data_IF_411279123265
#
_entry.id   IF_411279123265
#
_cell.length_a   1.000
_cell.length_b   1.000
_cell.length_c   1.000
_cell.angle_alpha   90.00
_cell.angle_beta   90.00
_cell.angle_gamma   90.00
#
_symmetry.space_group_name_H-M   'P 1'
#
loop_
_entity.id
_entity.type
_entity.pdbx_description
1 polymer ?
#
# COMPACT_ATOMS: atom_id res chain seq x y z
N UNK A 1 14.25 5.41 -3.44
CA UNK A 1 14.28 4.89 -2.35
C UNK A 1 12.67 3.93 -2.46
N UNK A 2 12.80 2.87 -3.10
CA UNK A 2 11.31 2.47 -3.29
C UNK A 2 10.33 1.76 -2.03
N UNK A 3 9.67 2.41 -1.26
CA UNK A 3 8.60 1.68 -0.36
C UNK A 3 7.66 0.72 -0.97
N UNK A 4 7.60 -0.49 -0.09
CA UNK A 4 6.86 -1.54 -0.58
C UNK A 4 5.58 -1.12 0.43
N UNK A 5 4.44 -1.82 -0.05
CA UNK A 5 2.93 -1.85 0.47
C UNK A 5 2.11 -3.08 -0.02
N UNK A 6 1.74 -3.91 0.72
CA UNK A 6 0.42 -5.16 0.05
C UNK A 6 -0.71 -5.17 1.13
N UNK A 7 -1.98 -5.38 0.50
CA UNK A 7 -3.04 -5.63 1.02
C UNK A 7 -4.23 -6.39 0.41
N UNK A 8 -4.43 -7.21 1.07
CA UNK A 8 -5.66 -7.71 0.15
C UNK A 8 -7.19 -7.09 -0.21
N UNK A 9 -7.71 -6.95 -0.83
CA UNK A 9 -9.02 -6.21 -1.40
C UNK A 9 -10.35 -7.91 -1.41
N UNK A 10 -11.42 -7.70 -0.73
CA UNK A 10 -12.05 -8.84 -0.21
C UNK A 10 -13.52 -8.46 -0.66
N UNK A 11 -13.85 -7.26 -0.77
CA UNK A 11 -15.15 -7.07 -1.38
C UNK A 11 -15.84 -6.80 -2.68
N UNK A 12 -14.67 -6.01 -3.27
CA UNK A 12 -14.77 -5.99 -5.36
C UNK A 12 -13.45 -5.59 -5.69
N UNK A 13 -12.83 -6.26 -6.60
CA UNK A 13 -12.02 -5.84 -6.94
C UNK A 13 -11.91 -5.06 -8.34
N UNK A 14 -13.25 -4.53 -9.15
CA UNK A 14 -13.70 -4.10 -9.81
C UNK A 14 -13.12 -2.30 -9.51
N UNK A 15 -13.92 -1.79 -8.20
CA UNK A 15 -13.37 -0.63 -7.69
C UNK A 15 -11.72 -0.12 -8.06
N UNK A 16 -10.87 -1.38 -7.25
CA UNK A 16 -9.55 -1.05 -7.38
C UNK A 16 -8.96 -1.22 -8.61
N UNK A 17 -9.40 -1.71 -9.67
CA UNK A 17 -8.68 -1.65 -11.18
C UNK A 17 -8.89 -0.24 -11.79
N UNK A 18 -10.41 -0.04 -11.46
CA UNK A 18 -11.16 1.32 -11.99
C UNK A 18 -10.11 2.98 -11.28
N UNK A 19 -9.95 2.77 -10.12
CA UNK A 19 -8.99 3.55 -9.07
C UNK A 19 -7.85 3.45 -9.54
N UNK A 20 -7.22 2.29 -10.09
CA UNK A 20 -5.75 2.47 -10.69
C UNK A 20 -5.60 2.96 -11.86
N UNK A 21 -7.12 2.59 -13.00
CA UNK A 21 -6.56 2.87 -14.04
C UNK A 21 -7.27 3.53 -14.53
N UNK A 22 -7.63 5.07 -13.35
CA UNK A 22 -8.31 6.50 -13.80
C UNK A 22 -7.02 7.53 -15.07
N UNK A 23 -7.64 7.82 -15.96
CA UNK A 23 -7.07 8.63 -17.08
C UNK A 23 -5.70 9.98 -16.08
N UNK A 24 -7.14 10.20 -15.21
CA UNK A 24 -6.56 11.47 -14.81
C UNK A 24 -5.37 11.24 -13.97
N UNK A 25 -4.59 10.18 -13.48
CA UNK A 25 -3.53 9.80 -12.53
C UNK A 25 -2.30 9.04 -13.45
N UNK A 26 -2.98 8.37 -14.57
CA UNK A 26 -2.09 7.44 -15.46
C UNK A 26 -1.78 7.78 -16.84
N UNK A 27 -1.62 9.30 -16.71
CA UNK A 27 -1.13 10.29 -17.58
C UNK A 27 -2.00 9.46 -18.90
N UNK A 28 -3.35 9.82 -19.26
CA UNK A 28 -4.38 9.41 -20.07
C UNK A 28 -3.96 7.87 -20.56
N UNK A 29 -3.51 6.98 -19.37
CA UNK A 29 -3.40 5.76 -19.13
C UNK A 29 -2.16 5.03 -20.17
N UNK A 30 -1.39 5.75 -20.44
CA UNK A 30 -0.29 5.79 -21.46
C UNK A 30 0.75 4.72 -20.59
N UNK A 31 0.50 5.19 -19.60
CA UNK A 31 1.22 4.32 -17.75
C UNK A 31 0.17 3.28 -17.49
N UNK A 32 -0.25 2.16 -18.59
CA UNK A 32 -0.86 1.32 -17.47
C UNK A 32 -0.52 0.21 -18.46
N UNK A 33 -0.46 -0.77 -17.84
CA UNK A 33 -0.08 -2.25 -18.74
C UNK A 33 -0.57 -3.56 -17.52
N UNK A 34 -0.72 -4.33 -18.47
CA UNK A 34 -1.66 -5.89 -17.77
C UNK A 34 -0.73 -7.35 -18.28
N UNK A 35 -1.02 -8.53 -17.31
CA UNK A 35 -0.37 -9.55 -17.89
C UNK A 35 -1.51 -10.68 -17.67
N UNK A 36 -1.95 -11.60 -18.88
CA UNK A 36 -3.04 -12.69 -18.41
C UNK A 36 -3.95 -11.96 -18.43
N UNK A 37 -4.42 -10.88 -18.85
CA UNK A 37 -5.63 -10.47 -18.58
C UNK A 37 -5.81 -8.92 -19.88
N UNK A 38 -7.09 -7.97 -19.99
CA UNK A 38 -6.89 -6.90 -20.53
C UNK A 38 -7.55 -5.86 -19.72
N UNK A 39 -6.84 -4.65 -19.32
CA UNK A 39 -7.13 -3.47 -18.05
C UNK A 39 -8.52 -3.50 -17.76
N UNK A 40 -9.18 -3.78 -19.28
CA UNK A 40 -10.83 -2.95 -19.22
C UNK A 40 -11.45 -4.10 -19.00
N UNK A 41 -11.42 -6.02 -18.79
CA UNK A 41 -12.39 -6.51 -18.52
C UNK A 41 -11.73 -6.84 -17.44
N UNK A 42 -10.28 -6.72 -16.54
CA UNK A 42 -9.74 -7.51 -15.59
C UNK A 42 -10.45 -8.23 -14.79
N UNK A 43 -11.69 -7.58 -14.33
CA UNK A 43 -12.54 -7.89 -13.46
C UNK A 43 -13.49 -9.51 -13.35
N UNK A 44 -13.24 -9.18 -14.93
CA UNK A 44 -14.36 -10.47 -15.17
C UNK A 44 -13.51 -11.64 -15.57
N UNK A 45 -12.30 -11.20 -15.94
CA UNK A 45 -11.23 -12.15 -15.95
C UNK A 45 -10.83 -12.64 -14.57
N UNK A 46 -10.28 -12.04 -13.73
CA UNK A 46 -10.11 -12.76 -12.52
C UNK A 46 -11.21 -13.23 -11.64
N UNK A 47 -12.05 -12.94 -11.75
CA UNK A 47 -13.52 -13.70 -11.46
C UNK A 47 -13.68 -15.07 -12.18
N UNK A 48 -13.64 -15.30 -13.31
CA UNK A 48 -13.38 -16.53 -14.02
C UNK A 48 -12.12 -17.56 -13.60
N UNK A 49 -11.06 -16.74 -13.47
CA UNK A 49 -9.65 -17.81 -13.24
C UNK A 49 -10.08 -17.98 -11.13
N UNK A 50 -11.18 -17.66 -10.54
CA UNK A 50 -11.19 -17.80 -9.44
C UNK A 50 -12.37 -18.63 -9.35
N UNK A 51 -13.49 -18.77 -10.38
CA UNK A 51 -14.23 -19.71 -10.65
C UNK A 51 -13.52 -21.05 -10.66
N UNK A 52 -12.57 -21.26 -11.73
CA UNK A 52 -11.98 -22.57 -11.79
C UNK A 52 -11.67 -22.91 -10.81
N UNK A 53 -10.71 -22.06 -10.29
CA UNK A 53 -10.04 -22.76 -8.37
C UNK A 53 -11.03 -23.44 -7.48
N UNK A 54 -12.60 -22.34 -7.45
CA UNK A 54 -13.02 -22.79 -6.65
C UNK A 54 -13.59 -24.46 -6.76
N UNK A 55 -14.38 -24.37 -8.50
CA UNK A 55 -14.19 -25.59 -9.06
C UNK A 55 -13.25 -26.82 -8.70
N UNK A 56 -11.89 -26.73 -8.55
CA UNK A 56 -10.32 -27.50 -8.43
C UNK A 56 -10.59 -27.62 -6.80
N UNK A 57 -11.37 -27.24 -6.31
CA UNK A 57 -11.33 -26.82 -4.36
C UNK A 57 -9.97 -26.31 -4.00
N UNK A 58 -9.50 -25.41 -4.56
CA UNK A 58 -8.57 -24.94 -4.26
C UNK A 58 -8.28 -23.40 -4.09
N UNK A 59 -10.07 -22.80 -4.21
CA UNK A 59 -9.89 -21.48 -3.67
C UNK A 59 -10.23 -21.55 -2.33
N UNK A 60 -9.44 -21.40 -1.15
CA UNK A 60 -9.43 -21.15 -0.12
C UNK A 60 -9.58 -19.68 0.67
N UNK A 61 -10.83 -19.15 1.39
CA UNK A 61 -10.66 -17.52 2.48
C UNK A 61 -11.15 -16.49 0.91
N UNK A 62 -10.96 -15.82 2.29
CA UNK A 62 -12.42 -14.33 0.97
C UNK A 62 -11.92 -12.89 0.40
N UNK A 63 -10.02 -13.71 -0.32
CA UNK A 63 -9.45 -12.18 -1.05
C UNK A 63 -9.91 -13.01 -2.40
N UNK A 64 -10.21 -12.18 -2.98
CA UNK A 64 -10.44 -11.63 -4.74
C UNK A 64 -9.06 -11.13 -5.03
N UNK A 65 -8.85 -10.45 -4.98
CA UNK A 65 -7.31 -9.94 -5.23
C UNK A 65 -6.12 -8.88 -4.20
N UNK A 66 -4.69 -8.92 -4.53
CA UNK A 66 -4.29 -8.45 -3.58
C UNK A 66 -3.71 -6.80 -4.61
N UNK A 67 -3.22 -5.69 -4.01
CA UNK A 67 -2.72 -4.61 -4.26
C UNK A 67 -1.75 -4.40 -3.73
N UNK A 68 -0.57 -4.61 -4.52
CA UNK A 68 0.96 -4.33 -4.50
C UNK A 68 0.89 -2.72 -4.68
N UNK A 69 1.56 -1.84 -3.88
CA UNK A 69 2.46 -0.56 -4.27
C UNK A 69 3.85 -0.65 -4.26
N UNK A 70 4.19 0.30 -5.18
CA UNK A 70 5.61 0.02 -5.10
C UNK A 70 5.93 2.18 -5.45
N UNK A 71 6.35 3.00 -4.49
CA UNK A 71 6.64 4.21 -4.33
C UNK A 71 8.30 4.10 -4.53
N UNK A 72 8.20 5.26 -5.15
CA UNK A 72 9.44 6.09 -5.16
C UNK A 72 9.65 7.42 -4.31
N UNK A 73 10.84 7.96 -4.58
CA UNK A 73 11.41 9.47 -3.69
C UNK A 73 10.95 10.21 -4.42
N UNK A 74 10.52 11.43 -4.57
CA UNK A 74 9.96 12.73 -5.52
C UNK A 74 11.61 12.83 -6.08
N UNK A 75 11.54 13.01 -7.30
CA UNK A 75 12.44 13.04 -8.30
C UNK A 75 13.93 12.03 -8.35
N UNK A 76 13.02 10.81 -7.87
CA UNK A 76 14.39 9.94 -7.86
C UNK A 76 14.36 9.28 -9.18
N UNK A 77 13.00 9.75 -9.84
CA UNK A 77 12.83 8.38 -10.97
C UNK A 77 11.88 9.39 -11.77
N UNK A 78 11.73 8.90 -13.33
CA UNK A 78 10.46 9.51 -14.04
C UNK A 78 9.73 8.37 -14.60
N UNK A 79 8.85 8.90 -14.69
CA UNK A 79 7.31 8.03 -14.83
C UNK A 79 7.44 6.48 -15.94
N UNK A 80 8.33 6.80 -17.07
CA UNK A 80 8.35 5.51 -18.19
C UNK A 80 9.36 4.72 -17.36
N UNK A 81 10.23 5.05 -16.65
CA UNK A 81 11.21 4.26 -15.97
C UNK A 81 10.28 3.36 -14.86
N UNK A 82 9.70 4.29 -13.92
CA UNK A 82 9.20 3.86 -12.78
C UNK A 82 7.96 2.80 -13.24
N UNK A 83 7.15 2.76 -14.21
CA UNK A 83 6.71 1.89 -14.85
C UNK A 83 7.18 0.28 -15.40
N UNK A 84 8.32 1.23 -16.35
CA UNK A 84 8.95 -0.66 -16.75
C UNK A 84 9.69 -1.05 -15.48
N UNK A 85 10.07 -0.67 -14.37
CA UNK A 85 10.51 -1.21 -13.16
C UNK A 85 9.64 -1.52 -12.32
N UNK A 86 8.25 -0.93 -12.56
CA UNK A 86 7.22 -1.60 -12.07
C UNK A 86 6.48 -3.31 -12.55
N UNK A 87 6.63 -3.17 -14.06
CA UNK A 87 6.71 -4.80 -14.57
C UNK A 87 7.88 -5.28 -14.47
N UNK A 88 8.90 -5.22 -14.25
CA UNK A 88 10.07 -6.44 -14.21
C UNK A 88 9.31 -6.55 -12.47
N UNK A 89 9.62 -5.93 -11.27
CA UNK A 89 8.82 -5.81 -10.44
C UNK A 89 7.65 -6.95 -10.08
N UNK A 90 6.27 -6.90 -10.85
CA UNK A 90 5.63 -7.59 -10.81
C UNK A 90 5.75 -9.13 -11.44
N UNK A 91 6.64 -8.95 -12.59
CA UNK A 91 7.15 -10.54 -13.58
C UNK A 91 7.63 -11.25 -11.96
N UNK A 92 9.13 -10.10 -11.70
CA UNK A 92 9.61 -11.63 -10.69
C UNK A 92 8.58 -11.75 -9.43
N UNK A 93 8.26 -10.85 -8.84
CA UNK A 93 7.42 -11.23 -7.66
C UNK A 93 6.06 -12.55 -8.11
N UNK A 94 5.32 -12.38 -9.15
CA UNK A 94 4.33 -12.98 -9.37
C UNK A 94 4.44 -14.37 -10.59
N UNK A 95 5.93 -14.44 -11.47
CA UNK A 95 6.48 -15.36 -11.99
C UNK A 95 5.33 -16.41 -12.99
N UNK A 96 5.02 -14.73 -13.71
CA UNK A 96 4.44 -15.17 -15.00
C UNK A 96 2.65 -16.03 -14.28
N UNK A 97 2.58 -16.52 -13.17
CA UNK A 97 1.25 -17.51 -12.21
C UNK A 97 -0.05 -16.41 -12.17
N UNK A 98 -0.04 -15.17 -12.24
CA UNK A 98 -0.94 -14.68 -11.82
C UNK A 98 -1.26 -13.46 -12.66
N UNK A 99 -2.36 -13.17 -13.68
CA UNK A 99 -3.14 -12.02 -13.83
C UNK A 99 -2.63 -10.87 -13.39
N UNK A 100 -2.04 -9.78 -14.00
CA UNK A 100 -2.54 -8.37 -13.10
C UNK A 100 -2.37 -6.94 -13.89
N UNK A 101 -2.94 -6.11 -13.31
CA UNK A 101 -2.88 -5.00 -13.69
C UNK A 101 -2.09 -3.78 -12.92
N UNK A 102 -1.27 -3.05 -13.96
CA UNK A 102 -0.27 -2.48 -13.06
C UNK A 102 -0.68 -0.82 -13.63
N UNK A 103 -0.63 0.15 -13.40
CA UNK A 103 0.10 1.53 -13.58
C UNK A 103 0.63 2.21 -12.44
N UNK A 104 0.91 3.35 -13.44
CA UNK A 104 1.89 4.26 -12.53
C UNK A 104 1.38 5.78 -12.53
N UNK A 105 1.04 6.03 -11.23
CA UNK A 105 0.37 7.21 -11.00
C UNK A 105 1.03 8.51 -11.05
N UNK A 106 1.11 9.58 -11.58
CA UNK A 106 2.01 10.44 -11.74
C UNK A 106 1.47 12.00 -10.63
N UNK A 107 -0.05 11.83 -10.27
CA UNK A 107 -0.54 12.82 -9.89
C UNK A 107 -0.14 13.69 -8.58
N UNK A 108 0.83 13.05 -7.71
CA UNK A 108 1.58 13.61 -6.94
C UNK A 108 3.15 14.11 -6.94
N UNK A 109 3.63 14.18 -6.13
CA UNK A 109 5.33 14.96 -6.25
C UNK A 109 5.84 13.41 -5.93
N UNK A 110 5.61 12.48 -5.46
CA UNK A 110 6.04 11.16 -5.60
C UNK A 110 5.32 10.16 -7.06
N UNK A 111 5.84 9.73 -7.40
CA UNK A 111 5.65 8.74 -8.78
C UNK A 111 5.37 7.19 -7.77
N UNK A 112 4.63 6.38 -8.04
CA UNK A 112 4.03 5.25 -7.39
C UNK A 112 3.32 4.10 -8.64
N UNK A 113 3.75 3.29 -8.64
CA UNK A 113 3.13 1.76 -9.08
C UNK A 113 2.13 1.07 -8.26
N UNK A 114 0.84 0.79 -8.60
CA UNK A 114 -0.34 0.58 -8.32
C UNK A 114 -0.18 -1.21 -9.26
N UNK A 115 -0.30 -1.97 -8.40
CA UNK A 115 -0.20 -3.59 -9.06
C UNK A 115 -1.14 -4.39 -8.17
N UNK A 116 -2.34 -4.63 -9.79
CA UNK A 116 -3.65 -5.23 -9.15
C UNK A 116 -3.41 -7.24 -9.57
N UNK A 117 -3.12 -7.41 -8.54
CA UNK A 117 -2.96 -9.33 -9.19
C UNK A 117 -4.12 -9.86 -8.53
N UNK A 118 -4.86 -11.16 -9.18
CA UNK A 118 -5.63 -12.10 -8.87
C UNK A 118 -5.03 -12.54 -7.74
N UNK A 119 -5.70 -12.82 -6.67
CA UNK A 119 -5.61 -13.98 -5.82
C UNK A 119 -5.58 -15.20 -6.25
N UNK A 120 -6.16 -16.08 -7.11
CA UNK A 120 -5.90 -17.17 -7.66
C UNK A 120 -5.14 -17.43 -8.83
N UNK A 121 -4.08 -18.23 -8.80
CA UNK A 121 -3.24 -18.42 -10.10
C UNK A 121 -4.25 -18.87 -11.00
N UNK A 122 -3.96 -18.82 -12.47
CA UNK A 122 -4.76 -19.13 -13.74
C UNK A 122 -4.02 -20.45 -14.43
N UNK A 123 -2.22 -20.38 -13.27
CA UNK A 123 -1.69 -22.18 -13.92
C UNK A 123 -1.95 -22.89 -12.85
N UNK A 124 -1.99 -22.96 -11.86
CA UNK A 124 -2.13 -23.66 -10.50
C UNK A 124 -3.40 -23.87 -9.93
N UNK A 125 -4.19 -23.19 -9.90
CA UNK A 125 -5.37 -22.67 -9.35
C UNK A 125 -5.07 -22.42 -7.55
N UNK A 126 -3.68 -22.21 -7.44
CA UNK A 126 -3.19 -21.62 -5.79
C UNK A 126 -3.84 -20.58 -5.27
N UNK A 127 -4.14 -20.33 -4.57
CA UNK A 127 -4.64 -19.08 -4.07
C UNK A 127 -2.79 -18.63 -3.65
N UNK A 128 -2.78 -16.65 -4.02
CA UNK A 128 -1.56 -16.16 -3.17
C UNK A 128 -1.64 -15.96 -2.10
N UNK A 129 -0.38 -16.70 -1.23
CA UNK A 129 0.11 -16.72 0.32
C UNK A 129 0.41 -15.60 0.76
N UNK A 130 -0.08 -14.51 1.38
CA UNK A 130 0.25 -13.28 1.96
C UNK A 130 0.85 -13.14 3.34
N UNK A 131 1.62 -13.41 3.52
CA UNK A 131 2.46 -13.39 5.09
C UNK A 131 3.74 -13.29 5.19
N UNK A 132 4.72 -12.68 6.45
CA UNK A 132 5.39 -12.13 6.81
C UNK A 132 6.60 -12.20 6.08
N UNK A 133 6.72 -13.53 5.42
CA UNK A 133 7.76 -14.25 4.69
C UNK A 133 8.10 -13.78 3.04
N UNK A 134 6.20 -13.74 2.78
CA UNK A 134 6.70 -13.45 1.41
C UNK A 134 6.73 -12.01 1.19
N UNK A 135 5.97 -11.01 2.03
CA UNK A 135 6.53 -9.74 1.93
C UNK A 135 8.21 -9.73 2.09
N UNK A 136 8.59 -10.02 3.27
CA UNK A 136 10.33 -10.06 3.17
C UNK A 136 11.27 -9.99 1.73
N UNK A 137 10.58 -11.30 0.86
CA UNK A 137 10.74 -11.92 -0.34
C UNK A 137 10.46 -10.49 -1.26
N UNK A 138 9.17 -10.03 -1.66
CA UNK A 138 8.86 -8.73 -2.36
C UNK A 138 9.81 -7.94 -2.01
N UNK A 139 9.99 -6.91 -0.94
CA UNK A 139 11.17 -5.79 -0.37
C UNK A 139 12.14 -6.40 -1.09
N UNK A 140 12.63 -7.38 -0.85
CA UNK A 140 14.19 -8.14 -1.66
C UNK A 140 14.07 -8.13 -3.15
N UNK A 141 13.10 -8.29 -3.61
CA UNK A 141 12.72 -8.10 -5.15
C UNK A 141 13.21 -6.69 -5.48
N UNK A 142 12.76 -5.96 -5.21
CA UNK A 142 11.86 -4.84 -5.23
C UNK A 142 13.34 -3.87 -4.64
N UNK A 143 14.22 -4.14 -3.60
CA UNK A 143 15.28 -3.26 -3.52
C UNK A 143 16.59 -3.92 -4.19
N UNK A 144 16.35 -5.31 -4.77
CA UNK A 144 17.70 -5.72 -5.72
C UNK A 144 17.20 -4.89 -7.34
N UNK A 145 16.15 -4.70 -7.85
CA UNK A 145 15.76 -4.25 -9.20
C UNK A 145 16.24 -2.60 -9.08
N UNK A 146 16.13 -1.75 -7.76
CA UNK A 146 16.32 -0.54 -7.54
C UNK A 146 18.25 0.16 -7.36
N UNK A 147 18.21 -1.41 -6.97
CA UNK A 147 19.78 -1.12 -6.88
C UNK A 147 20.43 -1.61 -8.35
N UNK A 148 19.99 -2.34 -8.48
CA UNK A 148 20.54 -2.68 -10.22
C UNK A 148 19.92 -1.42 -11.59
N UNK A 149 19.00 -0.28 -10.85
CA UNK A 149 18.87 0.57 -11.78
C UNK A 149 19.27 1.98 -11.07
N UNK A 150 20.55 1.69 -10.36
CA UNK A 150 21.22 2.88 -9.83
C UNK A 150 20.10 3.85 -8.38
N UNK A 151 19.02 3.30 -8.24
CA UNK A 151 18.09 3.79 -7.33
C UNK A 151 18.87 3.87 -5.50
N UNK A 152 18.55 4.35 -5.12
CA UNK A 152 18.74 4.54 -3.57
C UNK A 152 17.77 3.55 -3.14
N UNK A 153 18.33 2.73 -2.26
CA UNK A 153 17.82 1.26 -1.86
C UNK A 153 18.29 1.09 0.03
N UNK A 154 16.94 1.38 0.48
CA UNK A 154 17.72 0.81 2.00
C UNK A 154 16.50 0.05 2.79
N UNK A 155 17.46 -1.24 3.48
CA UNK A 155 16.53 -1.96 4.13
C UNK A 155 16.60 -1.56 5.32
N UNK A 156 14.56 -1.36 5.73
CA UNK A 156 14.18 -0.69 6.89
C UNK A 156 14.71 -1.51 8.42
N UNK A 157 15.94 -0.73 8.93
CA UNK A 157 15.74 -1.40 10.55
C UNK A 157 14.84 -1.16 11.36
N UNK A 158 14.70 -1.96 12.20
CA UNK A 158 13.55 -2.23 12.88
C UNK A 158 12.30 -0.99 13.47
N UNK A 159 13.42 0.10 13.46
CA UNK A 159 12.91 1.58 13.85
C UNK A 159 12.55 2.41 12.47
N UNK A 160 12.70 2.35 11.52
CA UNK A 160 12.88 3.06 10.38
C UNK A 160 11.30 3.00 9.77
N UNK A 161 10.94 1.44 10.05
CA UNK A 161 9.65 0.83 9.60
C UNK A 161 9.10 1.52 10.56
N UNK A 162 9.39 1.92 11.72
CA UNK A 162 7.93 2.04 12.62
C UNK A 162 7.61 3.52 12.29
N UNK A 163 8.93 4.39 11.87
CA UNK A 163 8.45 5.92 11.48
C UNK A 163 7.83 6.12 9.98
N UNK A 164 8.08 4.95 8.75
CA UNK A 164 7.95 5.31 7.52
C UNK A 164 6.10 4.58 7.78
N UNK A 165 6.04 3.78 8.31
CA UNK A 165 4.21 3.61 8.67
C UNK A 165 3.79 4.65 9.49
N UNK A 166 4.12 5.04 10.10
CA UNK A 166 3.59 6.61 10.80
C UNK A 166 3.46 7.36 9.46
N UNK A 167 4.69 8.05 9.16
CA UNK A 167 4.56 8.71 8.28
C UNK A 167 3.22 8.40 6.84
N UNK A 168 3.08 7.09 6.34
CA UNK A 168 2.25 6.65 5.14
C UNK A 168 0.78 6.46 6.08
N UNK A 169 0.49 6.23 7.28
CA UNK A 169 -0.58 6.29 7.72
C UNK A 169 -1.48 7.57 7.83
N UNK A 170 -0.41 8.95 8.07
CA UNK A 170 -0.99 9.83 8.06
C UNK A 170 -1.30 10.57 6.15
N UNK A 171 -0.20 9.81 4.93
CA UNK A 171 -0.60 10.18 3.57
C UNK A 171 -1.28 9.42 3.15
N UNK A 172 -1.84 8.80 3.31
CA UNK A 172 -2.76 7.49 2.92
C UNK A 172 -3.85 6.78 3.88
N UNK A 173 -4.78 7.94 4.21
CA UNK A 173 -6.27 7.73 4.04
C UNK A 173 -6.76 7.24 3.58
N UNK A 174 -7.52 6.06 3.70
CA UNK A 174 -8.47 5.47 3.15
C UNK A 174 -9.92 6.51 2.81
N UNK A 175 -10.13 6.94 1.85
CA UNK A 175 -11.35 7.80 1.51
C UNK A 175 -12.53 7.17 2.35
N UNK A 176 -13.16 7.58 3.35
CA UNK A 176 -14.11 7.54 3.96
C UNK A 176 -14.18 7.82 5.27
N UNK A 177 -13.04 8.54 5.87
CA UNK A 177 -12.91 8.50 7.74
C UNK A 177 -13.20 9.84 7.76
N UNK A 178 -13.70 10.75 8.73
CA UNK A 178 -13.71 12.00 9.08
C UNK A 178 -12.62 12.42 9.59
N UNK A 179 -12.25 13.17 8.77
CA UNK A 179 -10.99 14.36 9.58
C UNK A 179 -10.54 14.29 10.93
N UNK A 180 -9.89 13.66 11.51
CA UNK A 180 -9.29 14.42 12.77
C UNK A 180 -8.28 15.26 12.66
N UNK A 181 -8.01 16.29 12.59
CA UNK A 181 -6.90 16.98 12.63
C UNK A 181 -5.92 16.90 13.57
N UNK A 182 -4.96 16.39 13.46
CA UNK A 182 -3.61 16.19 14.35
C UNK A 182 -2.94 17.68 14.40
N UNK A 183 -2.70 17.98 15.54
CA UNK A 183 -2.48 19.25 16.53
C UNK A 183 -0.47 18.37 16.93
N UNK A 184 0.09 18.90 15.89
CA UNK A 184 1.66 18.99 16.28
C UNK A 184 2.61 19.73 17.66
N UNK A 185 2.23 19.12 18.70
CA UNK A 185 2.74 19.63 19.59
C UNK A 185 4.22 19.66 19.99
N UNK A 186 4.99 20.53 19.22
CA UNK A 186 6.78 20.52 19.47
C UNK A 186 6.60 21.66 21.19
N UNK A 187 7.50 20.66 21.95
CA UNK A 187 7.95 21.10 22.99
C UNK A 187 9.23 21.37 22.80
N UNK A 188 10.14 22.19 22.82
CA UNK A 188 11.03 22.50 23.11
C UNK A 188 12.38 22.32 23.95
N UNK A 189 13.13 20.94 24.03
CA UNK A 189 13.77 20.80 24.60
C UNK A 189 15.45 20.53 24.16
N UNK A 190 15.90 20.02 24.36
CA UNK A 190 17.46 19.80 24.15
C UNK A 190 17.46 18.54 23.29
N UNK A 191 18.46 18.56 22.37
CA UNK A 191 18.00 17.74 21.10
C UNK A 191 18.93 16.32 21.60
N UNK A 192 18.34 15.66 21.95
CA UNK A 192 18.87 14.12 22.98
C UNK A 192 17.79 13.35 23.19
N UNK A 193 16.86 13.54 23.44
CA UNK A 193 15.29 12.86 23.35
C UNK A 193 14.06 13.32 23.03
N UNK A 194 13.56 13.21 21.64
CA UNK A 194 12.39 13.43 20.91
C UNK A 194 11.33 11.84 21.17
N UNK A 195 10.70 12.44 22.33
CA UNK A 195 9.41 10.63 22.67
C UNK A 195 8.72 11.87 21.46
N UNK A 196 7.82 10.91 20.72
CA UNK A 196 6.88 11.29 19.87
C UNK A 196 5.66 10.44 20.84
N UNK A 197 4.66 11.24 21.31
CA UNK A 197 3.36 10.43 22.15
C UNK A 197 2.35 10.59 20.86
N UNK A 198 1.60 9.61 20.25
CA UNK A 198 0.12 9.37 19.54
C UNK A 198 -0.85 9.07 20.41
N UNK A 199 -2.28 9.69 20.33
CA UNK A 199 -3.00 9.03 20.78
C UNK A 199 -4.13 8.79 19.76
N UNK A 200 -4.14 7.76 19.47
CA UNK A 200 -4.99 6.45 19.19
C UNK A 200 -6.26 7.10 19.53
N UNK A 201 -7.22 7.97 19.19
CA UNK A 201 -9.06 8.47 19.53
C UNK A 201 -9.43 7.33 18.58
N UNK A 202 -10.62 6.40 19.75
CA UNK A 202 -11.70 5.46 18.81
C UNK A 202 -12.76 6.52 18.59
N UNK A 203 -13.96 6.34 18.22
CA UNK A 203 -15.60 6.63 17.44
C UNK A 203 -15.79 6.66 19.40
N UNK A 204 -15.78 5.57 20.15
CA UNK A 204 -16.66 4.98 21.57
C UNK A 204 -15.71 6.71 22.42
N UNK A 205 -14.36 6.73 22.63
CA UNK A 205 -14.24 8.05 23.38
C UNK A 205 -15.22 9.77 22.78
N UNK A 206 -15.07 9.64 21.72
CA UNK A 206 -16.12 10.82 21.70
C UNK A 206 -17.24 11.06 22.17
N UNK A 207 -18.00 9.57 22.54
CA UNK A 207 -19.59 10.16 22.93
C UNK A 207 -19.22 9.82 24.27
N UNK A 208 -18.69 9.44 25.08
CA UNK A 208 -18.81 9.51 26.64
C UNK A 208 -18.07 10.54 27.23
N UNK A 209 -17.53 11.25 26.64
CA UNK A 209 -17.04 12.00 27.78
C UNK A 209 -15.55 11.90 29.05
N UNK A 210 -15.62 10.83 28.55
CA UNK A 210 -14.35 10.52 29.77
C UNK A 210 -12.94 10.73 29.51
N UNK A 211 -12.48 11.47 30.06
CA UNK A 211 -11.59 11.30 30.53
C UNK A 211 -10.04 10.23 30.96
N UNK A 212 -9.02 9.72 30.46
CA UNK A 212 -8.50 8.81 30.91
C UNK A 212 -7.23 9.50 31.60
N UNK A 213 -7.14 9.32 32.82
CA UNK A 213 -5.23 9.67 33.57
C UNK A 213 -4.28 9.01 33.72
N UNK A 214 -3.46 9.22 32.62
CA UNK A 214 -2.34 7.67 32.62
C UNK A 214 -1.57 8.46 34.13
N UNK A 215 -0.99 7.36 34.59
CA UNK A 215 -0.19 7.49 36.39
C UNK A 215 1.47 8.34 35.83
N UNK A 216 1.54 9.11 36.16
CA UNK A 216 2.81 9.52 36.81
C UNK A 216 3.83 10.83 36.06
N UNK A 217 3.30 11.82 36.82
CA UNK A 217 3.73 13.17 36.48
C UNK A 217 3.42 14.29 35.55
N UNK A 218 2.25 14.28 34.79
CA UNK A 218 2.32 15.84 34.36
C UNK A 218 0.60 16.30 35.19
N UNK A 219 0.90 17.18 35.40
CA UNK A 219 -0.68 18.19 35.65
C UNK A 219 -1.10 18.39 34.76
N UNK A 220 -2.31 18.17 34.62
CA UNK A 220 -3.91 18.76 33.62
C UNK A 220 -3.72 20.05 33.59
N UNK A 221 -3.69 20.87 32.51
CA UNK A 221 -4.15 21.76 31.92
C UNK A 221 -5.32 21.57 31.46
N UNK A 222 -6.53 22.31 31.87
CA UNK A 222 -7.79 22.38 30.80
C UNK A 222 -7.80 22.95 29.55
N UNK A 223 -8.34 22.07 28.66
CA UNK A 223 -7.97 22.82 27.18
C UNK A 223 -9.61 23.01 27.20
N UNK A 224 -10.33 24.33 27.31
CA UNK A 224 -11.33 24.77 26.82
C UNK A 224 -11.97 24.71 25.30
N UNK A 225 -12.97 24.28 25.02
CA UNK A 225 -13.17 24.55 23.43
C UNK A 225 -14.27 25.24 23.71
N UNK A 226 -13.84 26.27 22.57
CA UNK A 226 -14.41 27.18 21.84
C UNK A 226 -14.51 26.58 20.29
#
# INVERSE_FOLDING_TARGET
MAYIKIFPIKVTDKKALDYITNPDKTDEKILVSSFGCSPETADLEFALTRENAKKNGMDKGDNLAFHLIQSFKPGEVDAETAHRLGQQFADEVLKGKYEYVISTHVDKDHIHNHIIFNAASFVTNHKYVSNKRSYHKICRISNRICQENGLATSMPTGEKVKAIRTIWNIIVEPAGKPNCEFRLIRQSGPPSITRNFYRKCSWQDMKSGREKIYPSGLQSRKISLI
#
